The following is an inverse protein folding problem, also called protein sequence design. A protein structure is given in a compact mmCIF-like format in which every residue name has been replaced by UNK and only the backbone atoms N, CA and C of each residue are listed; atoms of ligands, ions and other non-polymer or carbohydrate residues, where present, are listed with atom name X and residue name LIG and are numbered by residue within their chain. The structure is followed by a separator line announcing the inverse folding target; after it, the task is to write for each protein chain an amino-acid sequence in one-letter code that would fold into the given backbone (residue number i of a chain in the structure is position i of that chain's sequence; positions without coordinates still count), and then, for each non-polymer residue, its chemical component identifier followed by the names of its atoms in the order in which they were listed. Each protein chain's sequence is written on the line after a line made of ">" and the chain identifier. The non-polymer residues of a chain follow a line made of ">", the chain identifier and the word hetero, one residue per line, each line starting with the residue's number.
data_IF_595867982896
#
_entry.id   IF_595867982896
#
_cell.length_a   1.000
_cell.length_b   1.000
_cell.length_c   1.000
_cell.angle_alpha   90.00
_cell.angle_beta   90.00
_cell.angle_gamma   90.00
#
_symmetry.space_group_name_H-M   'P 1'
#
loop_
_entity.id
_entity.type
_entity.pdbx_description
1 polymer ?
#
# COMPACT_ATOMS: atom_id res chain seq x y z
N UNK A 1 20.04 61.59 19.94
CA UNK A 1 19.24 60.61 19.82
C UNK A 1 19.62 59.45 18.93
N UNK A 2 19.28 58.74 19.26
CA UNK A 2 20.13 57.23 18.99
C UNK A 2 18.84 56.34 18.55
N UNK A 3 18.58 56.37 16.88
CA UNK A 3 17.38 55.52 16.66
C UNK A 3 17.55 54.10 16.35
N UNK A 4 16.77 53.40 17.26
CA UNK A 4 17.13 51.88 17.17
C UNK A 4 15.87 51.53 15.93
N UNK A 5 16.69 51.16 14.98
CA UNK A 5 15.77 50.64 14.28
C UNK A 5 15.32 49.29 14.02
N UNK A 6 14.29 48.77 14.61
CA UNK A 6 13.93 47.31 14.96
C UNK A 6 13.54 46.80 13.64
N UNK A 7 14.52 46.12 13.06
CA UNK A 7 14.05 45.06 12.18
C UNK A 7 12.78 43.70 12.27
N UNK A 8 11.77 44.26 12.05
CA UNK A 8 11.36 42.56 12.02
C UNK A 8 11.81 41.79 11.30
N UNK A 9 11.72 41.09 11.44
CA UNK A 9 12.49 39.66 10.62
C UNK A 9 11.01 38.57 11.10
N UNK A 10 10.17 38.60 9.63
CA UNK A 10 9.00 37.68 9.60
C UNK A 10 9.84 36.50 9.22
N UNK A 11 9.70 35.97 10.44
CA UNK A 11 10.08 34.68 10.02
C UNK A 11 8.99 33.50 9.37
N UNK A 12 9.36 33.60 8.05
CA UNK A 12 8.74 32.95 6.50
C UNK A 12 8.80 31.13 7.37
N UNK A 13 8.12 31.01 8.21
CA UNK A 13 8.03 29.54 8.49
C UNK A 13 7.88 28.47 7.66
N UNK A 14 9.13 28.06 6.58
CA UNK A 14 8.55 26.97 5.78
C UNK A 14 7.97 25.60 6.22
N UNK A 15 6.66 25.71 6.55
CA UNK A 15 6.33 24.49 7.36
C UNK A 15 6.48 23.47 6.35
N UNK A 16 7.52 23.22 6.15
CA UNK A 16 7.32 21.65 5.34
C UNK A 16 6.09 20.70 5.75
N UNK A 17 4.75 20.75 4.74
CA UNK A 17 3.80 20.10 4.92
C UNK A 17 4.48 18.59 4.95
N UNK A 18 4.09 18.36 6.30
CA UNK A 18 4.19 16.59 7.34
C UNK A 18 3.29 15.67 6.34
N UNK A 19 4.08 15.02 5.80
CA UNK A 19 3.89 13.98 4.71
C UNK A 19 3.22 13.02 5.78
N UNK A 20 1.66 12.76 5.11
CA UNK A 20 0.69 11.58 6.09
C UNK A 20 1.27 10.68 5.98
N UNK A 21 1.38 9.40 6.60
CA UNK A 21 1.75 8.43 6.28
C UNK A 21 0.50 7.21 6.66
N UNK A 22 0.34 6.32 5.08
CA UNK A 22 -1.08 5.81 5.60
C UNK A 22 -0.33 4.66 5.49
N UNK A 23 -0.85 3.09 5.99
CA UNK A 23 -0.58 1.62 5.99
C UNK A 23 -1.89 1.28 5.71
N UNK A 24 -1.94 0.43 4.68
CA UNK A 24 -2.89 -0.60 4.10
C UNK A 24 -2.83 -1.78 3.75
N UNK A 25 -3.47 -2.31 4.49
CA UNK A 25 -3.34 -4.30 4.24
C UNK A 25 -4.54 -4.28 3.24
N UNK A 26 -4.26 -5.36 2.77
CA UNK A 26 -4.87 -5.94 1.38
C UNK A 26 -4.29 -7.59 1.44
N UNK A 27 -5.32 -8.19 0.76
CA UNK A 27 -5.45 -9.21 0.02
C UNK A 27 -5.53 -9.17 -1.15
N UNK A 28 -4.74 -9.75 -2.27
CA UNK A 28 -5.27 -9.78 -3.68
C UNK A 28 -6.62 -10.22 -4.33
N UNK A 29 -7.34 -11.36 -3.59
CA UNK A 29 -8.22 -11.61 -3.90
C UNK A 29 -9.75 -11.70 -3.12
N UNK A 30 -9.39 -10.59 -2.47
CA UNK A 30 -10.37 -10.35 -1.03
C UNK A 30 -11.28 -9.54 -2.35
N UNK A 31 -12.28 -8.91 -2.53
CA UNK A 31 -13.56 -8.21 -3.33
C UNK A 31 -13.51 -7.12 -2.73
N UNK A 32 -13.57 -6.78 -1.44
CA UNK A 32 -13.48 -5.50 -1.11
C UNK A 32 -11.81 -4.85 -1.12
N UNK A 33 -10.98 -5.67 -0.08
CA UNK A 33 -9.73 -4.90 -1.04
C UNK A 33 -9.76 -4.75 -2.69
N UNK A 34 -9.68 -5.23 -3.42
CA UNK A 34 -9.86 -4.57 -4.85
C UNK A 34 -10.88 -3.41 -5.01
N UNK A 35 -12.34 -3.54 -4.71
CA UNK A 35 -12.87 -2.04 -4.73
C UNK A 35 -12.44 -0.67 -4.24
N UNK A 36 -11.78 -1.05 -2.86
CA UNK A 36 -11.28 0.05 -2.16
C UNK A 36 -9.64 0.38 -2.91
N UNK A 37 -8.97 -0.43 -3.29
CA UNK A 37 -7.70 0.14 -4.78
C UNK A 37 -8.40 0.69 -5.60
N UNK A 38 -9.31 -0.07 -6.38
CA UNK A 38 -9.55 0.80 -7.56
C UNK A 38 -10.53 2.20 -7.68
N UNK A 39 -11.43 1.89 -6.28
CA UNK A 39 -12.29 3.08 -6.29
C UNK A 39 -12.24 4.43 -5.07
N UNK A 40 -11.16 3.64 -4.81
CA UNK A 40 -10.71 4.98 -3.22
C UNK A 40 -9.19 5.37 -3.49
N UNK A 41 -7.90 4.43 -3.35
CA UNK A 41 -6.60 4.41 -3.33
C UNK A 41 -6.29 5.41 -4.61
N UNK A 42 -6.27 4.51 -5.77
CA UNK A 42 -5.83 5.15 -6.98
C UNK A 42 -6.49 6.64 -7.31
N UNK A 43 -7.57 6.81 -6.56
CA UNK A 43 -7.98 8.23 -6.57
C UNK A 43 -7.03 8.87 -5.68
N UNK A 44 -6.90 8.53 -4.40
CA UNK A 44 -5.90 9.46 -3.54
C UNK A 44 -5.08 9.70 -3.83
N UNK A 45 -4.23 8.15 -4.32
CA UNK A 45 -2.59 8.51 -4.79
C UNK A 45 -1.96 9.79 -6.00
N UNK A 46 -3.01 9.25 -7.03
CA UNK A 46 -2.65 10.43 -8.18
C UNK A 46 -3.16 11.98 -8.09
N UNK A 47 -4.27 12.10 -6.75
CA UNK A 47 -4.60 13.28 -6.20
C UNK A 47 -3.81 13.81 -5.30
N UNK A 48 -3.27 13.09 -4.38
CA UNK A 48 -2.28 13.52 -3.02
C UNK A 48 -0.91 13.09 -3.00
N UNK A 49 -0.43 12.40 -3.30
CA UNK A 49 1.23 11.97 -4.05
C UNK A 49 1.86 12.78 -3.39
N UNK A 50 2.06 14.57 -3.33
CA UNK A 50 3.35 15.19 -2.85
C UNK A 50 2.79 15.14 -1.32
N UNK A 51 1.55 14.88 -0.74
CA UNK A 51 1.46 15.26 0.94
C UNK A 51 1.26 13.49 1.36
N UNK A 52 0.98 12.98 0.85
CA UNK A 52 1.01 11.62 1.36
C UNK A 52 1.92 10.30 1.12
N UNK A 53 2.29 9.48 2.10
CA UNK A 53 3.22 8.17 1.98
C UNK A 53 2.23 7.25 1.99
N UNK A 54 1.92 6.66 0.85
CA UNK A 54 1.53 5.32 1.27
C UNK A 54 2.20 3.95 1.17
N UNK A 55 1.98 2.94 1.95
CA UNK A 55 2.66 1.71 2.43
C UNK A 55 1.24 0.92 2.09
N UNK A 56 1.54 0.03 1.09
CA UNK A 56 0.37 -1.18 0.94
C UNK A 56 1.21 -2.28 1.27
N UNK A 57 0.27 -3.35 1.82
CA UNK A 57 1.26 -4.44 2.36
C UNK A 57 0.22 -5.36 2.09
N UNK A 58 0.49 -6.17 0.57
CA UNK A 58 -0.05 -7.46 0.51
C UNK A 58 -0.15 -8.56 1.20
N UNK A 59 -1.45 -8.22 2.41
CA UNK A 59 -1.66 -9.45 3.11
C UNK A 59 -2.85 -9.67 3.95
N UNK A 60 -3.26 -11.19 4.43
CA UNK A 60 -4.86 -10.78 4.75
C UNK A 60 -4.58 -10.69 5.98
N UNK A 61 -6.14 -11.34 6.68
CA UNK A 61 -6.46 -10.88 7.89
C UNK A 61 -5.10 -12.03 8.73
N UNK A 62 -4.71 -11.89 10.14
CA UNK A 62 -3.57 -12.61 10.69
C UNK A 62 -4.52 -13.87 11.13
N UNK A 63 -5.74 -14.56 11.17
CA UNK A 63 -5.86 -15.67 11.24
C UNK A 63 -5.84 -16.60 10.34
N UNK A 64 -5.87 -15.94 9.32
CA UNK A 64 -5.80 -16.50 7.66
C UNK A 64 -4.98 -16.92 6.93
N UNK A 65 -3.98 -16.07 7.51
CA UNK A 65 -2.95 -15.30 6.53
C UNK A 65 -1.73 -15.99 7.17
N UNK A 66 -0.86 -16.24 6.85
CA UNK A 66 0.43 -17.09 7.91
C UNK A 66 1.69 -17.15 6.70
N UNK A 67 2.98 -16.81 7.07
CA UNK A 67 3.85 -17.50 6.04
C UNK A 67 5.40 -17.97 7.31
N UNK A 68 5.55 -19.03 6.74
CA UNK A 68 7.01 -19.62 7.70
C UNK A 68 7.89 -20.49 6.71
N UNK A 69 9.48 -20.72 6.94
CA UNK A 69 10.19 -21.04 6.77
C UNK A 69 10.17 -22.74 6.42
N UNK A 70 10.09 -23.12 5.32
CA UNK A 70 10.05 -24.65 4.83
C UNK A 70 11.82 -25.08 4.56
N UNK A 71 11.85 -26.46 4.78
CA UNK A 71 13.06 -27.04 3.87
C UNK A 71 12.95 -26.69 2.73
N UNK A 72 12.13 -26.10 1.73
CA UNK A 72 12.22 -26.03 0.73
C UNK A 72 11.82 -24.24 0.34
N UNK A 73 12.30 -23.53 1.39
CA UNK A 73 12.27 -22.24 1.29
C UNK A 73 11.00 -21.38 1.93
N UNK A 74 10.86 -19.98 2.27
CA UNK A 74 9.56 -19.47 2.91
C UNK A 74 8.49 -19.76 2.09
N UNK A 75 7.93 -20.17 2.63
CA UNK A 75 6.09 -20.58 2.43
C UNK A 75 4.69 -19.93 3.13
N UNK A 76 4.26 -19.28 2.41
CA UNK A 76 2.33 -18.60 2.97
C UNK A 76 1.42 -19.61 2.41
N UNK A 77 0.83 -19.69 3.59
CA UNK A 77 -0.53 -19.81 3.88
C UNK A 77 -1.72 -18.73 3.73
N UNK A 78 -2.84 -18.35 2.13
CA UNK A 78 -3.56 -17.30 2.74
C UNK A 78 -5.11 -17.53 2.77
N UNK A 79 -6.00 -16.71 2.55
CA UNK A 79 -6.81 -17.02 2.83
C UNK A 79 -8.31 -17.70 1.67
N UNK A 80 -7.26 -17.54 0.52
CA UNK A 80 -7.94 -17.67 -0.70
C UNK A 80 -7.25 -18.25 -1.31
N UNK A 81 -6.40 -19.15 -0.58
CA UNK A 81 -5.67 -20.89 -1.13
C UNK A 81 -4.54 -19.94 -1.98
N UNK A 82 -3.69 -20.87 -2.57
CA UNK A 82 -2.39 -20.70 -3.03
C UNK A 82 -2.51 -19.27 -4.28
N UNK A 83 -3.10 -19.46 -5.13
CA UNK A 83 -3.34 -18.25 -6.06
C UNK A 83 -2.94 -17.38 -5.45
N UNK A 84 -4.05 -16.75 -4.24
CA UNK A 84 -3.84 -15.43 -3.64
C UNK A 84 -2.31 -15.42 -3.20
N UNK A 85 -2.10 -16.51 -2.66
CA UNK A 85 -0.31 -16.30 -2.48
C UNK A 85 1.09 -15.81 -3.49
N UNK A 86 0.01 -16.50 -4.36
CA UNK A 86 1.07 -15.96 -5.79
C UNK A 86 1.05 -14.54 -5.94
N UNK A 87 -0.48 -14.18 -6.58
CA UNK A 87 -0.76 -12.69 -6.53
C UNK A 87 -0.53 -11.82 -5.36
N UNK A 88 -0.48 -11.87 -4.33
CA UNK A 88 0.29 -11.39 -2.81
C UNK A 88 1.62 -11.45 -2.93
N UNK A 89 2.47 -12.37 -3.40
CA UNK A 89 4.01 -12.64 -3.61
C UNK A 89 4.17 -11.35 -5.14
N UNK A 90 3.08 -11.52 -5.94
CA UNK A 90 3.54 -10.17 -7.51
C UNK A 90 3.54 -9.30 -6.82
N UNK A 91 2.35 -8.54 -5.79
CA UNK A 91 2.07 -7.14 -5.78
C UNK A 91 3.15 -7.08 -4.70
N UNK A 92 3.59 -8.23 -3.56
CA UNK A 92 5.32 -7.83 -2.78
C UNK A 92 6.52 -7.49 -3.57
N UNK A 93 6.68 -8.45 -4.68
CA UNK A 93 7.38 -8.37 -5.95
C UNK A 93 7.56 -6.83 -6.30
N UNK A 94 6.60 -6.30 -6.96
CA UNK A 94 6.50 -5.16 -8.08
C UNK A 94 6.73 -4.05 -7.06
N UNK A 95 6.35 -3.94 -5.70
CA UNK A 95 6.49 -2.76 -4.47
C UNK A 95 8.17 -3.08 -4.18
N UNK A 96 8.55 -3.67 -3.93
CA UNK A 96 9.95 -4.38 -3.39
C UNK A 96 11.00 -3.87 -4.76
N UNK A 97 10.70 -3.81 -6.32
CA UNK A 97 11.76 -3.67 -7.68
C UNK A 97 11.12 -2.35 -8.02
N UNK A 98 10.03 -2.10 -8.05
CA UNK A 98 9.07 -0.76 -8.55
C UNK A 98 8.71 0.18 -7.45
N UNK A 99 8.76 0.66 -6.74
CA UNK A 99 8.15 1.04 -6.00
C UNK A 99 7.49 2.46 -6.15
N UNK A 100 8.10 3.16 -7.16
CA UNK A 100 7.86 4.49 -7.76
C UNK A 100 6.27 4.40 -8.28
N UNK A 101 6.05 3.44 -8.96
CA UNK A 101 5.28 3.36 -10.17
C UNK A 101 4.02 1.36 -9.62
N UNK A 102 4.45 1.07 -8.38
CA UNK A 102 3.89 -0.27 -7.84
C UNK A 102 2.29 -0.02 -7.85
N UNK A 103 1.84 1.27 -6.97
CA UNK A 103 0.01 1.05 -6.66
C UNK A 103 -0.73 0.42 -8.30
N UNK A 104 -0.43 1.53 -8.93
CA UNK A 104 -1.03 0.99 -10.70
C UNK A 104 -0.99 -0.26 -10.49
N UNK A 105 -0.09 -0.80 -10.90
CA UNK A 105 0.38 -2.34 -11.18
C UNK A 105 -0.39 -3.40 -9.99
N UNK A 106 -0.47 -2.96 -8.93
CA UNK A 106 -0.62 -3.92 -7.71
C UNK A 106 -1.99 -3.67 -7.60
N UNK A 107 -2.57 -2.54 -8.48
CA UNK A 107 -4.60 -2.35 -8.13
C UNK A 107 -5.07 -3.07 -9.58
N UNK A 108 -4.45 -3.38 -10.81
CA UNK A 108 -4.08 -4.29 -11.65
C UNK A 108 -4.33 -5.66 -11.31
N UNK A 109 -3.52 -6.04 -10.77
CA UNK A 109 -3.65 -7.17 -10.37
C UNK A 109 -4.31 -7.86 -9.11
N UNK A 110 -5.70 -6.86 -8.55
CA UNK A 110 -6.66 -7.37 -8.18
C UNK A 110 -7.44 -8.27 -8.43
N UNK A 111 -8.54 -8.84 -8.13
CA UNK A 111 -9.61 -9.67 -8.23
C UNK A 111 -8.84 -10.85 -8.30
N UNK A 112 -10.15 -11.42 -8.50
CA UNK A 112 -10.81 -13.49 -8.45
C UNK A 112 -9.72 -14.33 -9.81
N UNK A 113 -9.34 -13.31 -10.76
CA UNK A 113 -8.06 -13.89 -11.96
C UNK A 113 -7.37 -14.51 -10.93
N UNK A 114 -6.74 -15.71 -11.72
CA UNK A 114 -5.33 -16.74 -11.30
C UNK A 114 -4.26 -15.82 -11.67
N UNK A 115 -3.33 -16.39 -11.25
CA UNK A 115 -1.71 -15.72 -11.42
C UNK A 115 -1.45 -15.77 -12.29
N UNK A 116 -1.74 -16.24 -13.51
CA UNK A 116 -1.60 -16.34 -14.69
C UNK A 116 -2.35 -15.69 -16.00
N UNK A 117 -3.32 -15.29 -15.63
CA UNK A 117 -4.14 -14.18 -16.05
C UNK A 117 -3.77 -12.80 -15.44
N UNK A 118 -3.55 -12.78 -14.30
CA UNK A 118 -3.12 -11.51 -13.55
C UNK A 118 -2.06 -10.96 -14.01
N UNK A 119 -0.95 -12.01 -14.09
CA UNK A 119 0.31 -11.87 -14.82
C UNK A 119 0.28 -11.06 -16.34
N UNK A 120 -0.38 -11.95 -17.24
CA UNK A 120 -0.72 -11.95 -18.27
C UNK A 120 -1.12 -10.13 -18.91
N UNK A 121 -2.50 -9.71 -18.09
CA UNK A 121 -2.84 -8.76 -17.99
C UNK A 121 -2.39 -7.39 -17.53
N UNK A 122 -1.69 -7.58 -16.57
CA UNK A 122 -1.13 -6.12 -16.07
C UNK A 122 0.04 -6.42 -15.94
N UNK A 123 0.91 -7.38 -16.44
CA UNK A 123 2.67 -6.91 -16.18
C UNK A 123 3.33 -7.47 -17.95
N UNK A 124 2.87 -8.13 -19.15
CA UNK A 124 3.33 -8.81 -19.95
C UNK A 124 3.39 -7.02 -20.62
N UNK A 125 2.20 -6.31 -21.11
CA UNK A 125 2.52 -5.32 -21.80
C UNK A 125 3.35 -3.70 -21.09
N UNK A 126 3.37 -4.25 -20.31
CA UNK A 126 4.04 -2.96 -19.18
C UNK A 126 5.60 -3.00 -19.05
N UNK A 127 5.87 -4.06 -18.71
CA UNK A 127 7.38 -4.23 -18.12
C UNK A 127 8.38 -4.98 -19.57
N UNK A 128 9.74 -4.70 -19.34
CA UNK A 128 10.68 -4.98 -20.22
C UNK A 128 10.85 -6.57 -20.29
N UNK A 129 10.89 -7.15 -21.17
CA UNK A 129 11.32 -8.92 -21.17
C UNK A 129 12.13 -9.26 -19.74
N UNK A 130 13.25 -8.58 -19.51
CA UNK A 130 14.01 -8.70 -18.67
C UNK A 130 13.23 -8.41 -17.14
N UNK A 131 12.43 -7.35 -16.76
CA UNK A 131 11.61 -6.92 -15.60
C UNK A 131 10.42 -8.20 -15.39
N UNK A 132 9.66 -8.81 -16.53
CA UNK A 132 8.65 -9.93 -16.45
C UNK A 132 9.39 -10.92 -16.22
N UNK A 133 10.23 -11.16 -16.57
CA UNK A 133 11.31 -12.93 -16.32
C UNK A 133 11.43 -12.39 -14.68
N UNK A 134 11.96 -11.21 -14.36
CA UNK A 134 12.29 -11.00 -12.81
C UNK A 134 11.10 -11.06 -12.12
N UNK A 135 9.85 -10.35 -11.95
CA UNK A 135 8.97 -10.47 -11.79
C UNK A 135 8.28 -11.66 -11.50
N UNK A 136 7.76 -12.44 -12.48
CA UNK A 136 7.58 -13.94 -12.53
C UNK A 136 8.67 -14.98 -11.80
N UNK A 137 9.22 -14.47 -11.71
CA UNK A 137 10.95 -15.64 -10.86
C UNK A 137 10.40 -15.61 -8.95
N UNK A 138 10.21 -13.86 -9.01
CA UNK A 138 10.19 -13.59 -7.90
C UNK A 138 8.78 -13.86 -6.91
N UNK A 139 7.52 -13.78 -8.10
CA UNK A 139 6.41 -14.27 -7.19
C UNK A 139 6.17 -15.60 -6.98
N UNK A 140 6.81 -16.46 -8.14
CA UNK A 140 6.57 -17.78 -7.87
C UNK A 140 7.38 -18.96 -7.26
N UNK A 141 8.59 -17.81 -6.48
CA UNK A 141 9.79 -18.97 -5.56
C UNK A 141 9.76 -18.45 -4.06
N UNK A 142 10.37 -19.05 -3.33
CA UNK A 142 10.63 -18.64 -1.97
C UNK A 142 10.98 -17.28 -2.00
N UNK A 143 11.83 -16.40 -2.75
CA UNK A 143 11.64 -15.23 -2.62
C UNK A 143 10.34 -13.70 -2.18
N UNK A 144 9.53 -14.55 -3.45
CA UNK A 144 8.24 -13.73 -3.43
C UNK A 144 7.68 -13.37 -2.26
N UNK A 145 7.45 -14.76 -1.86
CA UNK A 145 7.43 -15.44 -0.22
C UNK A 145 7.57 -14.67 0.82
N UNK A 146 8.96 -14.45 0.74
CA UNK A 146 9.96 -13.86 1.62
C UNK A 146 9.53 -12.78 2.14
N UNK A 147 8.75 -11.90 0.38
CA UNK A 147 8.84 -10.59 0.87
C UNK A 147 7.44 -10.28 1.60
N UNK A 148 6.70 -11.36 1.15
CA UNK A 148 5.38 -11.22 1.96
C UNK A 148 5.04 -11.61 3.20
N UNK A 149 6.51 -12.47 4.02
CA UNK A 149 6.59 -12.84 5.22
C UNK A 149 7.41 -11.56 5.56
N UNK A 150 7.85 -10.56 5.35
CA UNK A 150 8.29 -9.12 5.12
C UNK A 150 7.59 -8.28 5.84
N UNK A 151 6.40 -8.23 4.80
CA UNK A 151 5.23 -7.53 4.79
C UNK A 151 4.37 -7.69 6.07
N UNK A 152 4.54 -9.40 6.57
CA UNK A 152 3.29 -9.68 7.57
C UNK A 152 4.39 -9.27 9.23
N UNK A 153 5.38 -9.14 8.77
CA UNK A 153 6.01 -8.84 10.09
C UNK A 153 5.88 -7.25 10.28
N UNK A 154 6.30 -6.73 9.37
CA UNK A 154 5.87 -4.98 9.47
C UNK A 154 4.89 -4.74 10.15
N UNK A 155 4.11 -5.75 9.96
CA UNK A 155 1.98 -5.18 10.35
C UNK A 155 2.51 -5.98 11.38
N UNK A 156 2.65 -6.96 12.50
CA UNK A 156 2.70 -6.83 13.41
C UNK A 156 3.42 -6.18 14.05
N UNK A 157 4.42 -5.47 13.50
CA UNK A 157 5.88 -4.89 14.24
C UNK A 157 4.89 -3.32 14.90
N UNK A 158 4.39 -2.78 13.65
CA UNK A 158 4.12 -1.76 13.46
C UNK A 158 2.44 -1.36 13.22
N UNK A 159 1.69 -1.84 13.16
CA UNK A 159 0.30 -1.64 12.70
C UNK A 159 -0.31 -2.04 13.51
N UNK A 160 -0.83 -3.60 13.64
CA UNK A 160 -1.57 -4.22 14.35
C UNK A 160 -0.93 -5.73 14.70
N UNK A 161 -1.08 -6.33 15.35
CA UNK A 161 -0.67 -7.68 15.79
C UNK A 161 -2.08 -8.80 15.39
N UNK A 162 -3.13 -7.90 15.32
CA UNK A 162 -4.57 -8.41 15.67
C UNK A 162 -5.21 -7.86 14.31
N UNK A 163 -4.80 -7.95 12.92
CA UNK A 163 -5.64 -7.49 11.59
C UNK A 163 -6.90 -8.69 11.45
N UNK A 164 -8.20 -8.48 11.81
CA UNK A 164 -9.13 -9.30 11.56
C UNK A 164 -10.40 -9.51 10.40
N UNK A 165 -9.97 -8.00 9.14
CA UNK A 165 -10.52 -8.05 8.23
C UNK A 165 -9.62 -7.04 7.31
N UNK A 166 -9.65 -7.03 5.97
CA UNK A 166 -9.29 -6.48 5.00
C UNK A 166 -10.24 -5.58 3.65
N UNK A 167 -9.99 -4.52 3.40
CA UNK A 167 -8.75 -3.96 3.64
C UNK A 167 -8.72 -2.99 5.09
N UNK A 168 -7.33 -2.93 5.63
CA UNK A 168 -7.14 -2.06 6.91
C UNK A 168 -6.65 -0.82 7.05
N UNK A 169 -7.29 -0.07 7.03
CA UNK A 169 -6.45 1.56 6.66
C UNK A 169 -5.81 1.88 8.23
N UNK A 170 -4.20 2.41 8.77
CA UNK A 170 -3.81 2.66 9.21
C UNK A 170 -3.42 4.30 8.81
N UNK A 171 -3.80 5.50 9.39
CA UNK A 171 -3.35 6.59 9.45
C UNK A 171 -2.45 6.97 10.42
N UNK A 172 -1.45 8.04 10.23
CA UNK A 172 -0.14 7.94 11.42
C UNK A 172 0.19 7.10 12.53
N UNK A 173 -0.46 5.81 12.44
CA UNK A 173 -0.01 4.87 13.05
C UNK A 173 -1.24 4.27 13.96
N UNK A 174 -2.59 4.28 13.80
CA UNK A 174 -3.63 4.37 14.39
C UNK A 174 -5.09 3.68 13.09
N UNK A 175 -5.44 2.99 13.51
CA UNK A 175 -6.48 2.04 12.85
C UNK A 175 -7.79 3.08 12.73
N UNK A 176 -7.95 3.36 11.29
CA UNK A 176 -8.85 4.23 11.40
C UNK A 176 -10.31 3.54 10.25
N UNK A 177 -11.06 3.03 11.21
CA UNK A 177 -12.28 2.47 10.51
C UNK A 177 -12.90 3.28 9.43
N UNK A 178 -12.93 4.36 9.33
CA UNK A 178 -14.16 5.11 8.24
C UNK A 178 -13.16 5.39 7.33
N UNK A 179 -11.66 5.38 7.01
CA UNK A 179 -11.23 5.30 6.01
C UNK A 179 -11.15 3.63 5.47
N UNK A 180 -11.83 3.16 5.49
CA UNK A 180 -11.80 1.85 4.66
C UNK A 180 -12.87 2.08 3.86
N UNK A 181 -14.13 3.05 4.23
CA UNK A 181 -15.45 3.69 3.52
C UNK A 181 -15.28 4.56 2.68
N UNK A 182 -14.17 5.62 3.10
CA UNK A 182 -14.42 6.87 2.47
C UNK A 182 -13.00 7.65 2.69
N UNK A 183 -11.73 7.03 2.13
CA UNK A 183 -10.38 7.46 2.41
C UNK A 183 -10.38 8.52 2.10
N UNK A 184 -10.79 9.57 1.53
CA UNK A 184 -10.15 10.96 0.68
C UNK A 184 -11.05 11.67 1.97
N UNK A 185 -12.62 11.58 1.83
CA UNK A 185 -13.02 12.12 2.84
C UNK A 185 -12.40 12.66 4.50
N UNK A 186 -11.61 10.94 4.74
CA UNK A 186 -11.21 11.51 6.16
C UNK A 186 -9.87 11.75 5.85
N UNK A 187 -8.81 11.87 5.01
CA UNK A 187 -7.91 12.38 5.01
C UNK A 187 -8.23 13.98 4.97
N UNK A 188 -8.75 14.25 3.91
CA UNK A 188 -9.04 15.86 3.86
C UNK A 188 -9.72 16.32 5.08
N UNK A 189 -10.65 15.46 5.88
CA UNK A 189 -11.22 16.27 7.19
C UNK A 189 -10.69 16.27 7.95
N UNK A 190 -9.87 15.41 8.62
CA UNK A 190 -8.63 14.85 9.51
C UNK A 190 -7.35 15.32 9.53
N UNK A 191 -6.39 15.07 8.31
CA UNK A 191 -5.16 15.02 8.11
C UNK A 191 -4.75 15.83 7.07
N UNK A 192 -5.31 16.56 5.75
CA UNK A 192 -4.78 17.42 4.83
C UNK A 192 -5.32 18.43 4.84
N UNK A 193 -4.67 19.89 5.03
CA UNK A 193 -4.74 21.14 4.82
C UNK A 193 -4.16 21.47 3.38
N UNK A 194 -4.56 21.42 2.28
CA UNK A 194 -4.43 21.51 0.69
C UNK A 194 -5.70 22.00 -0.06
N UNK A 195 -5.74 22.65 -0.72
CA UNK A 195 -6.07 22.95 -1.87
C UNK A 195 -7.34 21.93 -2.54
N UNK A 196 -7.31 21.20 -2.60
CA UNK A 196 -8.13 19.67 -3.37
C UNK A 196 -8.72 19.10 -2.45
N UNK A 197 -8.64 19.70 -1.11
CA UNK A 197 -9.74 19.73 0.13
C UNK A 197 -10.77 20.28 0.64
N UNK A 198 -10.97 21.46 -0.53
CA UNK A 198 -11.37 22.65 -0.07
C UNK A 198 -13.00 22.45 0.06
N UNK A 199 -13.65 21.29 -0.70
CA UNK A 199 -14.94 20.95 -1.03
C UNK A 199 -15.39 19.88 0.37
N UNK A 200 -14.64 19.65 1.31
CA UNK A 200 -14.72 18.62 2.06
C UNK A 200 -14.73 19.63 3.88
N UNK A 201 -14.78 21.00 4.17
CA UNK A 201 -14.63 21.50 5.35
C UNK A 201 -16.17 21.97 5.34
#
# INVERSE_FOLDING_TARGET
>A
MVFVVSFFLLYMSSSSLATVVIDIVGESMCSDTTRFLETQLLSVYRKYQPYVKINYHPFGPTARTSCSMSRNGMRCKCHHGPEECRKNALQACLLQHYPDDALETVTCVQGDSNFQDAFFECIEGKFSWKDKKRLYKCATTSTGFTFVAIHGATIAREISDHITWVPWISIKGQRIVEAEYNLEKVLCKKYLRVPQCNNYN
#
